data_IF_642736170977
#
_entry.id   IF_642736170977
#
_cell.length_a   1.000
_cell.length_b   1.000
_cell.length_c   1.000
_cell.angle_alpha   90.00
_cell.angle_beta   90.00
_cell.angle_gamma   90.00
#
_symmetry.space_group_name_H-M   'P 1'
#
loop_
_entity.id
_entity.type
_entity.pdbx_description
1 polymer ?
#
# COMPACT_ATOMS: atom_id res chain seq x y z
N UNK A 1 29.33 1.57 18.22
CA UNK A 1 28.46 1.13 16.73
C UNK A 1 27.40 0.55 17.15
N UNK A 2 26.21 0.60 16.89
CA UNK A 2 25.39 -0.13 17.28
C UNK A 2 23.95 0.46 16.57
N UNK A 3 24.02 0.36 14.98
CA UNK A 3 23.06 1.01 14.00
C UNK A 3 21.77 -0.17 14.46
N UNK A 4 20.61 0.15 14.98
CA UNK A 4 19.36 -0.36 14.90
C UNK A 4 18.41 0.90 14.47
N UNK A 5 18.26 1.05 13.44
CA UNK A 5 16.92 1.99 13.26
C UNK A 5 16.07 0.77 12.12
N UNK A 6 15.29 -0.20 13.02
CA UNK A 6 14.19 -0.97 12.78
C UNK A 6 12.78 -0.10 12.55
N UNK A 7 12.43 1.06 12.43
CA UNK A 7 11.39 1.32 12.23
C UNK A 7 10.45 -0.13 11.82
N UNK A 8 9.69 -0.50 12.48
CA UNK A 8 8.61 -1.25 11.64
C UNK A 8 7.36 -0.28 11.52
N UNK A 9 7.31 -0.14 10.37
CA UNK A 9 6.31 1.07 9.70
C UNK A 9 5.25 -0.60 9.59
N UNK A 10 4.11 -0.82 10.18
CA UNK A 10 3.06 -1.16 10.09
C UNK A 10 2.17 -0.49 9.08
N UNK A 11 1.62 -0.28 8.16
CA UNK A 11 0.52 0.37 7.48
C UNK A 11 -0.65 -0.88 7.67
N UNK A 12 -1.52 -0.73 8.57
CA UNK A 12 -3.06 -1.42 8.17
C UNK A 12 -4.20 -0.84 7.87
N UNK A 13 -4.24 -1.11 6.07
CA UNK A 13 -5.10 -0.76 5.32
C UNK A 13 -6.66 -0.96 5.55
N UNK A 14 -7.15 -0.60 6.72
CA UNK A 14 -8.72 -0.77 7.06
C UNK A 14 -9.28 0.09 6.59
N UNK A 15 -10.23 0.58 5.50
CA UNK A 15 -11.14 1.40 5.41
C UNK A 15 -11.96 0.42 4.29
N UNK A 16 -13.08 0.88 4.20
CA UNK A 16 -13.98 0.47 2.90
C UNK A 16 -13.63 1.40 1.52
N UNK A 17 -12.76 1.96 1.28
CA UNK A 17 -12.73 3.03 0.33
C UNK A 17 -11.19 2.55 -0.08
N UNK A 18 -10.94 2.30 -1.20
CA UNK A 18 -9.64 1.83 -2.00
C UNK A 18 -8.94 3.18 -2.25
N UNK A 19 -9.31 4.32 -1.99
CA UNK A 19 -8.85 5.42 -2.51
C UNK A 19 -7.74 5.86 -1.20
N UNK A 20 -7.62 5.31 -0.01
CA UNK A 20 -7.07 5.41 1.21
C UNK A 20 -5.95 4.84 0.86
N UNK A 21 -6.01 3.58 0.14
CA UNK A 21 -4.73 2.76 -0.34
C UNK A 21 -3.63 3.15 -0.93
N UNK A 22 -4.62 3.96 -2.13
CA UNK A 22 -3.69 4.73 -3.04
C UNK A 22 -2.72 5.96 -2.20
N UNK A 23 -3.58 6.86 -1.25
CA UNK A 23 -2.58 7.35 -0.16
C UNK A 23 -1.24 7.20 0.20
N UNK A 24 -1.55 5.87 1.08
CA UNK A 24 -0.71 5.21 1.89
C UNK A 24 0.60 4.68 0.66
N UNK A 25 0.27 4.09 0.07
CA UNK A 25 1.24 3.43 -1.34
C UNK A 25 1.73 4.94 -1.55
N UNK A 26 1.44 6.16 -2.40
CA UNK A 26 1.91 7.43 -2.40
C UNK A 26 3.04 7.77 -1.87
N UNK A 27 2.43 8.27 -0.82
CA UNK A 27 3.32 8.28 0.65
C UNK A 27 4.62 7.31 0.94
N UNK A 28 4.41 6.29 0.98
CA UNK A 28 5.41 5.26 1.35
C UNK A 28 6.35 5.93 0.32
N UNK A 29 5.84 5.76 -1.16
CA UNK A 29 7.21 5.78 -2.08
C UNK A 29 7.53 7.28 -2.27
N UNK A 30 7.16 8.40 -1.75
CA UNK A 30 8.05 9.49 -1.28
C UNK A 30 9.09 9.21 -0.09
N UNK A 31 8.76 8.72 0.92
CA UNK A 31 9.53 8.16 1.85
C UNK A 31 10.59 7.65 1.38
N UNK A 32 10.44 6.59 0.49
CA UNK A 32 11.47 5.65 0.18
C UNK A 32 12.58 6.76 -0.25
N UNK A 33 11.62 7.14 -1.43
CA UNK A 33 13.10 8.29 -2.49
C UNK A 33 13.39 9.35 -1.77
N UNK A 34 13.10 9.55 -0.28
CA UNK A 34 13.26 11.08 0.21
C UNK A 34 12.83 12.13 -0.57
N UNK A 35 11.60 11.91 -0.84
CA UNK A 35 10.44 13.39 -1.21
C UNK A 35 9.97 13.72 -0.34
N UNK A 36 9.44 12.62 1.08
CA UNK A 36 9.27 13.26 2.26
C UNK A 36 9.86 12.31 3.35
N UNK A 37 9.96 13.24 4.26
CA UNK A 37 10.27 12.60 5.82
C UNK A 37 9.09 11.90 6.41
N UNK A 38 9.28 11.15 7.25
CA UNK A 38 7.99 10.34 7.86
C UNK A 38 7.22 11.65 8.68
N UNK A 39 7.70 12.38 9.28
CA UNK A 39 6.72 13.15 9.99
C UNK A 39 5.60 14.27 9.13
N UNK A 40 6.57 14.80 7.71
CA UNK A 40 5.80 14.99 6.28
C UNK A 40 4.93 14.26 5.73
N UNK A 41 4.58 13.12 5.29
CA UNK A 41 4.50 12.36 5.03
C UNK A 41 2.87 11.79 6.07
N UNK A 42 3.36 11.44 7.36
CA UNK A 42 1.76 11.81 8.43
C UNK A 42 1.16 12.72 9.10
N UNK A 43 1.74 13.99 8.39
CA UNK A 43 0.86 15.28 8.19
C UNK A 43 0.22 15.58 7.00
N UNK A 44 0.92 15.00 5.72
CA UNK A 44 -0.24 15.14 4.27
C UNK A 44 -1.02 14.03 4.61
N UNK A 45 -1.09 13.06 5.00
CA UNK A 45 -1.96 11.91 5.76
C UNK A 45 -3.30 12.71 5.83
N UNK A 46 -2.94 12.76 7.56
CA UNK A 46 -3.84 13.43 7.99
C UNK A 46 -4.67 14.68 7.36
N UNK A 47 -4.06 15.35 6.62
CA UNK A 47 -4.44 16.87 5.76
C UNK A 47 -5.37 16.07 4.55
N UNK A 48 -4.92 15.46 3.84
CA UNK A 48 -5.29 14.70 2.53
C UNK A 48 -6.72 13.71 2.94
N UNK A 49 -6.94 12.67 4.09
CA UNK A 49 -8.19 12.51 4.60
C UNK A 49 -8.86 13.14 5.12
N UNK A 50 -8.64 14.31 5.58
CA UNK A 50 -9.36 15.27 6.05
C UNK A 50 -9.80 16.45 4.64
N UNK A 51 -9.03 16.35 3.74
CA UNK A 51 -10.06 17.09 2.18
C UNK A 51 -10.87 16.45 1.68
N UNK A 52 -10.51 14.85 1.81
CA UNK A 52 -11.71 13.74 1.30
C UNK A 52 -12.75 14.33 1.65
N UNK A 53 -12.85 13.70 3.36
CA UNK A 53 -14.09 14.17 3.38
C UNK A 53 -14.71 15.57 3.91
N UNK A 54 -13.93 16.42 3.43
CA UNK A 54 -14.88 17.65 2.64
C UNK A 54 -14.84 17.92 1.21
N UNK A 55 -15.02 16.72 0.56
CA UNK A 55 -14.94 16.89 -0.81
C UNK A 55 -14.31 17.74 -1.71
N UNK A 56 -12.95 17.37 -0.80
CA UNK A 56 -12.01 18.46 -1.47
C UNK A 56 -11.14 17.95 -2.48
N UNK A 57 -10.32 18.09 -4.04
CA UNK A 57 -9.52 17.12 -4.76
C UNK A 57 -8.62 16.77 -3.75
N UNK A 58 -7.84 15.38 -4.07
CA UNK A 58 -7.14 14.39 -3.40
C UNK A 58 -6.29 13.50 -4.04
N UNK A 59 -5.30 14.40 -4.39
CA UNK A 59 -4.52 13.49 -5.74
C UNK A 59 -3.42 12.39 -5.70
N UNK A 60 -3.53 12.21 -4.01
CA UNK A 60 -2.70 11.05 -3.74
C UNK A 60 -3.49 9.99 -3.40
N UNK A 61 -4.87 10.19 -3.46
CA UNK A 61 -6.10 9.36 -3.47
C UNK A 61 -6.73 8.70 -4.73
N UNK A 62 -6.44 9.69 -5.90
CA UNK A 62 -7.11 9.21 -6.94
C UNK A 62 -6.18 8.41 -8.28
N UNK A 63 -5.17 7.63 -7.68
CA UNK A 63 -4.42 7.25 -8.52
C UNK A 63 -2.85 7.30 -7.98
N UNK A 64 -1.86 5.91 -8.35
CA UNK A 64 -0.56 5.87 -8.40
C UNK A 64 0.34 7.23 -8.56
N UNK A 65 1.45 7.87 -8.18
CA UNK A 65 1.84 8.71 -8.41
C UNK A 65 3.00 8.48 -9.22
N UNK A 66 4.11 7.69 -9.26
CA UNK A 66 5.03 6.89 -9.89
C UNK A 66 4.91 5.61 -11.15
N UNK A 67 5.37 5.42 -11.42
CA UNK A 67 5.25 4.86 -12.56
C UNK A 67 6.62 3.45 -11.97
N UNK A 68 6.49 2.55 -12.31
CA UNK A 68 7.11 1.08 -11.53
C UNK A 68 8.40 1.42 -12.70
N UNK A 69 9.76 1.36 -12.98
CA UNK A 69 11.08 1.72 -13.78
C UNK A 69 10.53 0.24 -14.78
N UNK A 70 10.72 0.30 -16.03
CA UNK A 70 10.84 -0.79 -17.32
C UNK A 70 11.77 -1.49 -17.15
N UNK A 71 13.02 -0.82 -16.49
CA UNK A 71 14.15 -2.15 -15.76
C UNK A 71 13.21 -3.61 -15.37
N UNK A 72 13.57 -4.55 -16.04
CA UNK A 72 13.02 -5.92 -16.06
C UNK A 72 13.82 -6.07 -14.33
N UNK A 73 12.91 -6.26 -12.96
CA UNK A 73 12.72 -6.06 -11.79
C UNK A 73 12.11 -7.31 -11.30
N UNK A 74 11.81 -8.20 -12.36
CA UNK A 74 11.02 -9.47 -12.35
C UNK A 74 12.29 -10.24 -11.41
N UNK A 75 11.46 -10.29 -9.96
CA UNK A 75 12.09 -11.32 -9.08
C UNK A 75 10.98 -12.58 -10.04
N UNK A 76 11.95 -13.26 -10.84
CA UNK A 76 11.25 -14.47 -11.43
C UNK A 76 10.25 -15.42 -10.52
N UNK A 77 9.15 -15.02 -9.93
CA UNK A 77 8.31 -15.45 -8.66
C UNK A 77 7.82 -16.73 -9.53
N UNK A 78 8.01 -17.74 -9.26
CA UNK A 78 6.97 -18.82 -9.51
C UNK A 78 5.62 -18.46 -8.77
N UNK A 79 4.75 -18.77 -9.58
CA UNK A 79 3.85 -18.78 -8.28
C UNK A 79 3.31 -20.01 -7.07
N UNK A 80 3.82 -19.38 -6.20
CA UNK A 80 3.56 -20.45 -4.87
C UNK A 80 2.32 -21.22 -4.82
N UNK A 81 1.33 -20.39 -5.12
CA UNK A 81 0.19 -21.11 -4.75
C UNK A 81 -0.54 -21.50 -6.77
N UNK A 82 -0.81 -22.89 -6.86
CA UNK A 82 -1.40 -23.11 -7.90
C UNK A 82 -3.05 -23.17 -8.10
N UNK A 83 -3.65 -23.08 -9.47
CA UNK A 83 -5.04 -23.14 -9.54
C UNK A 83 -5.67 -23.98 -8.79
N UNK A 84 -5.16 -25.35 -8.66
CA UNK A 84 -5.69 -26.27 -7.74
C UNK A 84 -5.75 -25.82 -6.17
N UNK A 85 -4.99 -25.36 -5.35
CA UNK A 85 -4.18 -24.69 -4.21
C UNK A 85 -6.14 -23.52 -4.13
N UNK A 86 -6.17 -23.08 -4.98
CA UNK A 86 -7.48 -22.01 -5.02
C UNK A 86 -8.75 -22.84 -5.11
N UNK A 87 -8.73 -23.59 -5.77
CA UNK A 87 -10.22 -24.28 -6.04
C UNK A 87 -10.73 -25.48 -4.93
N UNK A 88 -9.51 -25.73 -4.04
CA UNK A 88 -9.48 -26.57 -3.05
C UNK A 88 -9.77 -25.96 -1.90
N UNK A 89 -9.10 -24.57 -2.09
CA UNK A 89 -9.62 -23.71 -0.58
C UNK A 89 -10.80 -22.84 -1.03
N UNK A 90 -11.42 -22.88 -2.07
CA UNK A 90 -12.88 -22.71 -2.35
C UNK A 90 -13.82 -23.95 -1.68
N UNK A 91 -13.68 -25.08 -1.97
CA UNK A 91 -14.61 -26.05 -1.87
C UNK A 91 -14.23 -26.33 -0.32
N UNK A 92 -13.45 -26.20 0.23
CA UNK A 92 -13.22 -26.28 2.16
C UNK A 92 -14.42 -25.05 2.43
N UNK A 93 -13.92 -23.80 2.32
CA UNK A 93 -14.68 -22.86 2.58
C UNK A 93 -16.32 -23.09 2.26
N UNK A 94 -17.02 -24.00 1.56
CA UNK A 94 -18.17 -23.89 1.01
C UNK A 94 -18.28 -25.53 2.14
N UNK A 95 -17.86 -26.26 2.35
CA UNK A 95 -17.98 -27.20 3.51
C UNK A 95 -18.22 -26.79 4.85
N UNK A 96 -17.52 -25.63 5.40
CA UNK A 96 -17.71 -25.10 6.97
C UNK A 96 -18.78 -24.33 6.75
N UNK A 97 -19.73 -24.29 6.08
CA UNK A 97 -20.55 -23.00 6.24
C UNK A 97 -22.02 -23.82 7.05
#
# INVERSE_FOLDING_TARGET
>A
MKHARHSAAFTSARCHDEEANLLAINLMHDIVTGAKTVEEARAYYGKEFLDYRRSKPTPYMEKLRFATCDESTGDPDQAILTEDDLLKAKAQGKQGK
#
